data_IF_755952755493
#
_entry.id   IF_755952755493
#
_cell.length_a   1.000
_cell.length_b   1.000
_cell.length_c   1.000
_cell.angle_alpha   90.00
_cell.angle_beta   90.00
_cell.angle_gamma   90.00
#
_symmetry.space_group_name_H-M   'P 1'
#
loop_
_entity.id
_entity.type
_entity.pdbx_description
1 polymer ?
#
# COMPACT_ATOMS: atom_id res chain seq x y z
N UNK A 1 -4.20 20.92 -23.69
CA UNK A 1 -4.98 21.36 -22.99
C UNK A 1 -5.09 20.56 -21.17
N UNK A 2 -4.80 20.78 -20.13
CA UNK A 2 -4.82 20.15 -19.06
C UNK A 2 -5.90 19.35 -18.35
N UNK A 3 -6.31 18.13 -18.75
CA UNK A 3 -6.99 16.98 -18.16
C UNK A 3 -6.95 16.96 -16.62
N UNK A 4 -8.12 16.80 -16.14
CA UNK A 4 -8.38 16.76 -14.92
C UNK A 4 -8.20 15.44 -14.93
N UNK A 5 -7.47 14.97 -14.17
CA UNK A 5 -7.27 12.68 -14.62
C UNK A 5 -8.19 12.55 -13.32
N UNK A 6 -8.31 12.94 -12.28
CA UNK A 6 -9.89 12.44 -11.17
C UNK A 6 -11.08 12.55 -11.66
N UNK A 7 -11.38 13.41 -12.26
CA UNK A 7 -12.62 13.86 -12.99
C UNK A 7 -12.71 13.36 -14.16
N UNK A 8 -11.99 12.57 -14.85
CA UNK A 8 -11.97 12.00 -15.85
C UNK A 8 -12.31 10.69 -16.10
N UNK A 9 -12.00 9.83 -15.06
CA UNK A 9 -11.82 8.45 -14.54
C UNK A 9 -13.34 8.19 -13.96
N UNK A 10 -13.91 6.63 -14.63
CA UNK A 10 -15.16 6.32 -13.74
C UNK A 10 -14.79 5.90 -12.68
N UNK A 11 -15.60 5.71 -11.77
CA UNK A 11 -15.75 5.72 -10.14
C UNK A 11 -14.97 3.91 -10.19
N UNK A 12 -14.89 3.15 -11.06
CA UNK A 12 -14.19 2.17 -10.92
C UNK A 12 -13.19 1.72 -11.23
N UNK A 13 -13.00 2.75 -12.42
CA UNK A 13 -11.04 2.96 -12.48
C UNK A 13 -10.24 3.73 -11.21
N UNK A 14 -11.26 4.75 -10.73
CA UNK A 14 -10.63 5.28 -9.54
C UNK A 14 -10.55 4.35 -8.09
N UNK A 15 -11.14 3.42 -7.84
CA UNK A 15 -11.10 2.43 -7.24
C UNK A 15 -9.68 1.56 -7.07
N UNK A 16 -9.39 1.34 -8.98
CA UNK A 16 -7.89 0.74 -9.20
C UNK A 16 -6.81 1.31 -8.89
N UNK A 17 -7.12 2.49 -9.21
CA UNK A 17 -6.14 3.72 -9.04
C UNK A 17 -5.74 3.29 -7.63
N UNK A 18 -6.60 3.66 -6.76
CA UNK A 18 -6.52 3.84 -5.45
C UNK A 18 -5.91 2.19 -4.66
N UNK A 19 -6.16 1.04 -4.92
CA UNK A 19 -5.66 -0.02 -5.12
C UNK A 19 -4.48 -0.27 -5.36
N UNK A 20 -3.75 0.30 -6.47
CA UNK A 20 -2.24 0.70 -6.71
C UNK A 20 -1.76 0.81 -5.69
N UNK A 21 -2.17 2.16 -5.00
CA UNK A 21 -1.38 3.12 -4.07
C UNK A 21 -1.89 2.19 -3.01
N UNK A 22 -2.45 1.53 -2.51
CA UNK A 22 -2.77 0.77 -1.44
C UNK A 22 -1.29 -0.39 -1.56
N UNK A 23 -1.40 -1.31 -2.82
CA UNK A 23 -0.50 -2.10 -2.64
C UNK A 23 1.34 -1.89 -2.57
N UNK A 24 1.66 -0.19 -3.22
CA UNK A 24 2.70 0.74 -2.46
C UNK A 24 2.90 0.52 -0.99
N UNK A 25 1.61 1.22 -0.10
CA UNK A 25 1.71 0.75 0.67
C UNK A 25 2.23 -0.34 2.21
N UNK A 26 1.14 -1.01 1.26
CA UNK A 26 1.43 -2.66 2.26
C UNK A 26 3.14 -2.89 1.59
N UNK A 27 3.70 -2.96 0.52
CA UNK A 27 4.97 -3.50 0.28
C UNK A 27 5.99 -2.60 1.54
N UNK A 28 5.76 -1.22 1.22
CA UNK A 28 6.76 0.04 2.19
C UNK A 28 6.71 -1.17 3.26
N UNK A 29 5.36 -0.74 4.54
CA UNK A 29 5.19 -1.24 5.60
C UNK A 29 5.62 -3.07 5.87
N UNK A 30 5.46 -3.76 4.83
CA UNK A 30 6.04 -5.35 4.79
C UNK A 30 7.56 -4.96 4.86
N UNK A 31 8.41 -4.15 3.97
CA UNK A 31 9.81 -3.86 4.04
C UNK A 31 10.44 -2.64 5.12
N UNK A 32 9.20 -2.26 5.98
CA UNK A 32 9.92 -1.20 7.05
C UNK A 32 10.46 -0.01 6.45
N UNK A 33 9.93 0.45 5.58
CA UNK A 33 10.49 1.51 4.94
C UNK A 33 9.53 3.01 5.34
N UNK A 34 10.15 3.85 5.30
CA UNK A 34 9.42 5.04 5.64
C UNK A 34 8.79 5.93 4.75
N UNK A 35 7.84 6.31 4.28
CA UNK A 35 7.11 7.34 3.36
C UNK A 35 8.34 8.11 2.91
N UNK A 36 8.99 9.09 3.81
CA UNK A 36 10.04 10.00 3.53
C UNK A 36 11.55 9.55 2.76
N UNK A 37 11.74 8.33 3.27
CA UNK A 37 12.80 7.23 2.79
C UNK A 37 12.65 7.07 1.23
N UNK A 38 11.74 6.58 1.14
CA UNK A 38 11.38 6.12 -0.15
C UNK A 38 11.10 7.24 -0.86
N UNK A 39 10.39 8.42 -0.59
CA UNK A 39 10.69 9.35 -1.39
C UNK A 39 11.70 10.08 -1.83
N UNK A 40 12.56 10.29 -0.68
CA UNK A 40 14.21 10.71 -0.96
C UNK A 40 14.74 10.10 -2.34
N UNK A 41 14.80 8.83 -1.80
CA UNK A 41 15.05 7.60 -2.70
C UNK A 41 14.83 7.62 -4.13
N UNK A 42 13.62 7.40 -4.91
CA UNK A 42 12.75 7.65 -5.58
C UNK A 42 13.18 9.20 -6.15
N UNK A 43 13.30 9.62 -5.80
CA UNK A 43 13.82 11.60 -6.52
C UNK A 43 12.19 12.65 -6.46
N UNK A 44 11.70 12.28 -5.55
CA UNK A 44 10.17 12.79 -5.53
C UNK A 44 10.01 13.35 -4.09
N UNK A 45 8.68 14.22 -4.59
CA UNK A 45 8.28 15.28 -3.31
C UNK A 45 8.06 14.68 -2.27
N UNK A 46 7.82 14.80 -0.70
CA UNK A 46 6.99 13.68 -0.22
C UNK A 46 6.02 13.93 -0.17
N UNK A 47 5.04 15.44 -0.99
CA UNK A 47 3.46 15.52 -1.54
C UNK A 47 3.41 14.69 -2.86
N UNK A 48 4.47 14.16 -3.26
CA UNK A 48 4.01 13.21 -4.32
C UNK A 48 4.11 11.98 -3.81
N UNK A 49 4.59 11.17 -3.05
CA UNK A 49 4.75 10.09 -2.32
C UNK A 49 3.19 10.10 -1.27
N UNK A 50 2.86 10.75 -0.70
CA UNK A 50 1.80 10.95 -0.20
C UNK A 50 0.76 10.71 -1.53
N UNK A 51 0.49 11.43 -2.62
CA UNK A 51 -0.49 11.60 -3.54
C UNK A 51 -0.92 9.94 -4.01
N UNK A 52 0.47 9.23 -4.44
CA UNK A 52 1.13 8.42 -4.99
C UNK A 52 0.39 7.14 -4.06
N UNK A 53 0.59 7.19 -2.79
CA UNK A 53 0.38 6.21 -1.78
C UNK A 53 -1.40 5.72 -1.49
N UNK A 54 -2.19 7.50 -2.09
CA UNK A 54 -3.38 7.71 -2.08
C UNK A 54 -4.28 7.21 -3.25
N UNK A 55 -3.52 6.49 -3.93
CA UNK A 55 -3.92 6.43 -5.35
C UNK A 55 -4.29 7.65 -6.08
N UNK A 56 -4.00 8.67 -6.22
CA UNK A 56 -4.22 9.81 -6.95
C UNK A 56 -3.67 9.90 -8.32
N UNK A 57 -4.61 9.68 -9.90
CA UNK A 57 -4.94 9.07 -11.17
C UNK A 57 -3.56 10.47 -11.94
N UNK A 58 -3.49 11.87 -11.10
CA UNK A 58 -2.45 12.39 -12.26
C UNK A 58 -0.86 12.30 -11.55
N UNK A 59 -0.36 11.22 -10.96
CA UNK A 59 1.20 10.70 -10.52
C UNK A 59 1.11 10.04 -12.04
N UNK A 60 2.19 10.40 -12.54
CA UNK A 60 3.07 9.82 -13.34
C UNK A 60 2.84 8.52 -13.30
N UNK A 61 3.44 7.05 -13.94
CA UNK A 61 3.66 6.12 -14.35
C UNK A 61 5.37 5.70 -14.01
N UNK A 62 5.83 6.43 -14.89
CA UNK A 62 7.44 6.48 -14.34
C UNK A 62 7.63 6.83 -12.93
N UNK A 63 6.67 7.83 -11.69
CA UNK A 63 7.38 7.93 -10.39
C UNK A 63 6.97 6.54 -9.91
N UNK A 64 5.59 5.81 -10.05
CA UNK A 64 5.20 4.92 -9.49
C UNK A 64 6.23 4.03 -9.78
N UNK A 65 7.12 3.92 -10.77
CA UNK A 65 7.63 2.72 -11.21
C UNK A 65 9.35 3.09 -10.21
N UNK A 66 9.55 4.23 -10.20
CA UNK A 66 11.00 4.69 -9.48
C UNK A 66 10.71 4.70 -7.66
N UNK A 67 9.20 4.69 -7.11
CA UNK A 67 9.00 5.10 -6.21
C UNK A 67 8.89 3.36 -5.48
N UNK A 68 8.28 2.09 -6.41
CA UNK A 68 8.39 0.86 -6.53
C UNK A 68 10.00 0.81 -6.15
N UNK A 69 10.93 0.52 -7.27
CA UNK A 69 11.81 -0.06 -6.90
C UNK A 69 12.79 0.98 -5.51
N UNK A 70 12.28 2.10 -5.31
CA UNK A 70 12.76 2.63 -4.27
C UNK A 70 12.35 1.87 -2.59
N UNK A 71 11.94 0.99 -2.44
CA UNK A 71 10.76 0.34 -1.74
C UNK A 71 11.59 -0.77 -1.68
N UNK A 72 11.83 -1.60 -2.61
CA UNK A 72 12.45 -2.83 -3.32
C UNK A 72 12.73 -3.39 -4.40
N UNK A 73 14.38 -3.05 -4.63
CA UNK A 73 15.34 -3.19 -5.12
C UNK A 73 14.77 -4.30 -6.71
N UNK A 74 14.77 -4.39 -7.47
CA UNK A 74 14.45 -5.08 -8.77
C UNK A 74 13.16 -6.12 -8.20
N UNK A 75 11.82 -5.04 -7.41
CA UNK A 75 10.55 -5.68 -7.92
C UNK A 75 9.82 -5.26 -8.98
N UNK A 76 8.90 -5.32 -9.72
CA UNK A 76 8.22 -5.34 -11.00
C UNK A 76 7.14 -4.89 -10.60
N UNK A 77 5.93 -4.11 -11.62
CA UNK A 77 4.18 -3.94 -11.01
C UNK A 77 4.12 -5.17 -10.98
N UNK A 78 4.24 -6.24 -11.89
CA UNK A 78 3.40 -7.42 -12.03
C UNK A 78 3.20 -8.21 -10.85
N UNK A 79 4.40 -8.36 -10.33
CA UNK A 79 5.07 -9.26 -8.97
C UNK A 79 4.14 -8.73 -8.08
N UNK A 80 4.42 -7.18 -7.74
CA UNK A 80 3.90 -6.82 -7.08
C UNK A 80 2.15 -6.67 -6.76
N UNK A 81 1.29 -6.44 -8.02
CA UNK A 81 0.26 -6.95 -7.90
C UNK A 81 -0.36 -8.52 -8.03
N UNK A 82 0.53 -9.35 -8.31
CA UNK A 82 0.15 -10.45 -8.07
C UNK A 82 0.31 -11.20 -6.70
N UNK A 83 1.11 -10.26 -5.40
CA UNK A 83 1.44 -10.72 -4.05
C UNK A 83 2.78 -11.48 -3.82
N UNK A 84 3.67 -11.52 -4.43
CA UNK A 84 4.28 -12.58 -5.21
C UNK A 84 5.85 -12.13 -3.89
N UNK A 85 5.85 -11.29 -3.33
CA UNK A 85 6.67 -10.82 -2.52
C UNK A 85 6.69 -11.77 -0.96
N UNK A 86 7.80 -12.05 -0.19
CA UNK A 86 8.03 -13.53 0.57
C UNK A 86 7.54 -12.15 2.05
N UNK A 87 7.76 -10.78 1.94
CA UNK A 87 7.04 -9.69 3.09
C UNK A 87 6.37 -9.60 3.06
N UNK A 88 5.28 -9.60 1.99
CA UNK A 88 3.86 -9.45 1.81
C UNK A 88 3.48 -10.86 2.41
N UNK A 89 3.91 -11.46 2.24
CA UNK A 89 3.61 -12.96 2.58
C UNK A 89 3.68 -13.40 4.40
N UNK A 90 4.68 -12.26 4.85
CA UNK A 90 5.13 -12.84 6.02
C UNK A 90 4.66 -11.78 6.86
N UNK A 91 4.28 -10.69 6.17
CA UNK A 91 3.18 -9.56 6.52
C UNK A 91 1.79 -10.22 6.89
N UNK A 92 0.80 -10.58 6.06
CA UNK A 92 -0.14 -11.57 6.46
C UNK A 92 -0.44 -12.87 7.18
N UNK A 93 0.80 -13.63 7.20
CA UNK A 93 0.79 -14.07 7.97
C UNK A 93 1.10 -13.69 9.69
N UNK A 94 1.89 -12.50 9.93
CA UNK A 94 2.05 -12.03 11.41
C UNK A 94 0.18 -11.30 11.31
N UNK A 95 -0.28 -10.79 10.39
CA UNK A 95 -1.57 -10.30 10.59
C UNK A 95 -2.59 -11.21 10.80
N UNK A 96 -2.61 -12.34 10.48
CA UNK A 96 -3.56 -13.51 10.81
C UNK A 96 -2.88 -13.95 12.40
N UNK A 97 -1.61 -13.67 12.73
CA UNK A 97 -1.13 -14.32 13.99
C UNK A 97 -2.09 -12.94 14.87
N UNK A 98 -2.30 -11.77 14.49
CA UNK A 98 -2.67 -10.88 15.71
C UNK A 98 -3.85 -10.83 16.21
N UNK A 99 -4.65 -11.45 15.30
CA UNK A 99 -6.29 -11.58 16.08
C UNK A 99 -6.66 -12.71 16.96
N UNK A 100 -6.19 -12.35 18.51
CA UNK A 100 -7.43 -12.96 19.41
C UNK A 100 -7.43 -11.38 20.30
N UNK A 101 -8.27 -10.86 20.14
CA UNK A 101 -8.38 -10.09 21.28
C UNK A 101 -9.08 -10.98 22.58
N UNK A 102 -8.74 -10.80 23.89
CA UNK A 102 -9.24 -11.70 25.00
C UNK A 102 -10.34 -11.12 24.71
N UNK A 103 -11.10 -12.07 25.35
CA UNK A 103 -12.70 -12.12 25.57
C UNK A 103 -12.68 -10.96 26.85
N UNK A 104 -13.70 -10.23 27.18
CA UNK A 104 -14.37 -9.06 27.86
C UNK A 104 -14.58 -9.65 28.89
N UNK A 105 -14.56 -8.95 30.49
CA UNK A 105 -14.65 -9.77 31.65
C UNK A 105 -16.44 -10.17 31.80
N UNK A 106 -17.37 -9.68 30.79
CA UNK A 106 -19.12 -10.21 30.39
C UNK A 106 -18.45 -11.34 29.94
N UNK A 107 -17.97 -11.26 28.59
CA UNK A 107 -17.76 -12.37 27.77
C UNK A 107 -16.81 -13.59 28.69
N UNK A 108 -16.64 -13.43 29.33
CA UNK A 108 -16.29 -14.57 30.37
C UNK A 108 -16.50 -15.22 31.27
N UNK A 109 -17.76 -14.45 31.41
CA UNK A 109 -19.09 -14.75 32.57
C UNK A 109 -19.85 -16.02 31.41
N UNK A 110 -20.12 -15.44 30.71
CA UNK A 110 -20.77 -15.93 29.68
C UNK A 110 -20.41 -17.93 29.24
N UNK A 111 -18.94 -17.98 29.39
CA UNK A 111 -18.11 -18.89 29.15
C UNK A 111 -17.96 -19.61 30.20
N UNK A 112 -18.89 -19.60 32.08
CA UNK A 112 -18.59 -20.34 32.67
C UNK A 112 -19.79 -20.93 32.50
N UNK A 113 -19.65 -22.75 32.40
CA UNK A 113 -20.57 -23.63 32.32
C UNK A 113 -21.15 -24.00 33.84
#
# INVERSE_FOLDING_TARGET
>A
MRINQTAALSSNLLKQVAQLGEALVRLRHARQVKQSEAALRSGISRATAQRLEKGDPGVALGVLMRYLDAIAPGMNLLKLLSGDDPSLLALDARSRRQRVRGLTANELKELDF
#
